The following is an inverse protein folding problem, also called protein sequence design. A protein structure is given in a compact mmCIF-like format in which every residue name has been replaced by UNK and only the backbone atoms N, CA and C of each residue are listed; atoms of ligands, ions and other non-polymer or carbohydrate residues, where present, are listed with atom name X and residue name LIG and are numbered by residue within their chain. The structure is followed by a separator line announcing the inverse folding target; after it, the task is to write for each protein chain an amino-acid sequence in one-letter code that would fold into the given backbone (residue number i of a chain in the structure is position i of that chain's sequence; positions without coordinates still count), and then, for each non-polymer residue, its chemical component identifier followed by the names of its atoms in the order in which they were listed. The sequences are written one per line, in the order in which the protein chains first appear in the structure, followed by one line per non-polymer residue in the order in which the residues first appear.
data_IF_588350752147
#
_entry.id   IF_588350752147
#
_cell.length_a   1.000
_cell.length_b   1.000
_cell.length_c   1.000
_cell.angle_alpha   90.00
_cell.angle_beta   90.00
_cell.angle_gamma   90.00
#
_symmetry.space_group_name_H-M   'P 1'
#
loop_
_entity.id
_entity.type
_entity.pdbx_description
1 polymer ?
#
# COMPACT_ATOMS: atom_id res chain seq x y z
N UNK A 1 20.26 9.73 -9.92
CA UNK A 1 19.60 8.27 -9.70
C UNK A 1 21.28 7.99 -8.66
N UNK A 2 21.43 7.82 -7.48
CA UNK A 2 22.18 7.33 -6.75
C UNK A 2 22.84 5.42 -7.20
N UNK A 3 23.98 5.49 -6.92
CA UNK A 3 24.31 4.22 -7.03
C UNK A 3 24.36 3.40 -5.86
N UNK A 4 24.02 2.22 -6.04
CA UNK A 4 23.94 1.22 -4.49
C UNK A 4 25.13 0.89 -4.22
N UNK A 5 25.21 1.60 -3.00
CA UNK A 5 26.27 1.02 -1.75
C UNK A 5 26.28 0.01 -1.04
N UNK A 6 27.59 -0.50 -0.94
CA UNK A 6 27.34 -1.71 0.01
C UNK A 6 27.85 -1.01 1.74
N UNK A 7 26.72 -0.39 2.03
CA UNK A 7 26.20 0.20 3.24
C UNK A 7 24.41 -0.86 3.92
N UNK A 8 24.43 -0.26 5.45
CA UNK A 8 23.49 -0.87 6.04
C UNK A 8 22.29 0.20 5.12
N UNK A 9 21.26 -0.47 4.94
CA UNK A 9 19.93 -0.16 4.45
C UNK A 9 19.14 -0.31 5.52
N UNK A 10 18.38 1.24 6.17
CA UNK A 10 17.37 1.22 7.18
C UNK A 10 16.17 1.11 6.80
N UNK A 11 15.02 0.15 7.33
CA UNK A 11 13.80 -0.24 6.94
C UNK A 11 12.89 0.88 8.25
N UNK A 12 12.48 1.30 7.98
CA UNK A 12 11.26 2.60 8.54
C UNK A 12 9.88 2.76 8.37
N UNK A 13 9.23 3.47 9.52
CA UNK A 13 8.48 3.99 9.09
C UNK A 13 8.38 5.79 8.96
N UNK A 14 7.65 6.45 8.54
CA UNK A 14 8.06 7.76 8.03
C UNK A 14 8.10 9.07 9.40
N UNK A 15 7.58 8.18 10.66
CA UNK A 15 7.02 8.27 11.88
C UNK A 15 7.88 7.85 13.05
N UNK A 16 8.88 6.97 12.39
CA UNK A 16 9.31 6.13 14.11
C UNK A 16 10.40 6.80 14.54
N UNK A 17 11.52 7.34 13.68
CA UNK A 17 12.76 8.05 14.37
C UNK A 17 12.41 9.49 14.28
N UNK A 18 10.73 10.07 14.66
CA UNK A 18 10.51 11.03 14.59
C UNK A 18 8.72 11.04 14.51
N UNK A 19 8.16 12.24 13.82
CA UNK A 19 6.62 12.49 13.44
C UNK A 19 6.32 12.39 12.12
N UNK A 20 7.40 12.98 10.81
CA UNK A 20 7.16 13.04 9.89
C UNK A 20 8.69 12.27 9.10
N UNK A 21 8.31 12.71 7.69
CA UNK A 21 9.82 12.30 6.78
C UNK A 21 10.93 13.30 6.93
N UNK A 22 10.42 14.94 7.85
CA UNK A 22 11.38 15.66 7.60
C UNK A 22 12.34 15.92 8.95
N UNK A 23 11.15 15.57 10.70
CA UNK A 23 12.62 14.93 11.13
C UNK A 23 13.32 13.72 10.72
N UNK A 24 12.72 12.68 10.07
CA UNK A 24 13.22 11.66 9.95
C UNK A 24 14.55 12.07 9.25
N UNK A 25 14.49 12.76 8.19
CA UNK A 25 15.91 13.49 7.53
C UNK A 25 16.52 13.86 8.41
N UNK A 26 16.35 14.57 9.12
CA UNK A 26 16.90 15.70 10.49
C UNK A 26 18.17 14.87 11.50
N UNK A 27 17.33 13.69 11.93
CA UNK A 27 17.49 12.80 12.81
C UNK A 27 18.48 12.26 12.59
N UNK A 28 18.46 11.16 10.90
CA UNK A 28 19.35 10.63 10.12
C UNK A 28 20.43 11.36 10.15
N UNK A 29 20.69 12.66 9.46
CA UNK A 29 21.88 13.73 9.27
C UNK A 29 22.68 13.93 10.69
N UNK A 30 22.01 14.04 11.74
CA UNK A 30 22.20 14.77 12.64
C UNK A 30 23.11 13.47 14.02
N UNK A 31 22.37 12.26 13.97
CA UNK A 31 22.88 11.08 14.81
C UNK A 31 23.04 10.21 13.93
N UNK A 32 23.07 9.94 12.80
CA UNK A 32 23.63 8.41 12.25
C UNK A 32 24.18 9.19 10.48
N UNK A 33 25.24 9.90 10.99
CA UNK A 33 26.08 10.50 9.75
C UNK A 33 26.61 9.33 8.81
N UNK A 34 26.42 9.53 7.25
CA UNK A 34 27.31 8.21 6.71
C UNK A 34 27.18 6.89 6.96
N UNK A 35 26.04 6.23 8.10
CA UNK A 35 26.17 5.18 8.16
C UNK A 35 24.95 4.16 7.36
N UNK A 36 24.01 5.30 7.18
CA UNK A 36 23.28 4.50 6.26
C UNK A 36 23.66 4.41 4.82
N UNK A 37 23.41 3.79 3.79
CA UNK A 37 23.81 3.84 2.07
C UNK A 37 22.21 3.91 1.71
N UNK A 38 21.12 3.32 1.76
CA UNK A 38 19.60 3.18 1.52
C UNK A 38 19.08 3.30 2.71
N UNK A 39 17.62 3.88 2.38
CA UNK A 39 16.36 3.79 2.95
C UNK A 39 15.37 3.06 2.71
N UNK A 40 14.77 1.99 2.92
CA UNK A 40 13.01 1.60 2.95
C UNK A 40 12.30 2.11 3.79
N UNK A 41 12.04 3.35 3.47
CA UNK A 41 10.65 3.89 4.13
C UNK A 41 9.07 2.98 3.67
N UNK A 42 8.97 2.74 5.09
CA UNK A 42 7.53 1.53 4.56
C UNK A 42 6.30 2.44 4.87
N UNK A 43 5.56 2.39 3.90
CA UNK A 43 4.39 2.58 3.32
C UNK A 43 3.71 4.26 3.49
N UNK A 44 4.35 4.61 2.94
CA UNK A 44 3.91 6.78 3.32
C UNK A 44 2.79 7.28 2.33
N UNK A 45 2.27 6.56 1.66
CA UNK A 45 0.81 6.65 1.18
C UNK A 45 -0.33 7.19 1.70
N UNK A 46 -1.37 8.06 1.39
CA UNK A 46 -2.39 7.78 1.89
C UNK A 46 -3.00 6.35 1.66
N UNK A 47 -3.94 6.31 2.85
CA UNK A 47 -4.05 4.56 3.15
C UNK A 47 -5.19 4.60 4.24
N UNK A 48 -5.87 3.75 4.13
CA UNK A 48 -7.34 3.32 5.18
C UNK A 48 -7.20 2.45 6.07
N UNK A 49 -5.39 2.48 6.49
CA UNK A 49 -5.11 1.48 7.34
C UNK A 49 -4.02 0.44 7.11
N UNK A 50 -4.22 -0.87 8.21
CA UNK A 50 -2.92 -2.01 8.01
C UNK A 50 -1.65 -1.27 7.85
N UNK A 51 -1.20 0.15 8.81
CA UNK A 51 -0.07 1.08 8.86
C UNK A 51 0.58 1.40 7.80
N UNK A 52 -0.54 1.58 6.79
CA UNK A 52 0.17 2.27 5.27
C UNK A 52 -0.14 1.06 4.15
N UNK A 53 -0.48 -0.04 4.59
CA UNK A 53 -0.33 -1.62 3.52
C UNK A 53 -1.66 -1.17 2.58
N UNK A 54 -2.82 -0.48 3.08
CA UNK A 54 -3.94 -0.66 2.73
C UNK A 54 -4.22 0.61 1.93
N UNK A 55 -2.90 0.98 0.41
CA UNK A 55 -2.83 1.79 -0.15
C UNK A 55 -4.27 2.31 -0.59
N UNK A 56 -4.31 3.79 -0.66
CA UNK A 56 -5.66 4.64 -1.00
C UNK A 56 -4.93 4.78 -2.74
N UNK A 57 -4.00 5.90 -2.25
CA UNK A 57 -3.41 6.50 -3.61
C UNK A 57 -1.82 6.37 -3.82
N UNK A 58 -1.44 6.39 -4.55
CA UNK A 58 0.40 6.02 -5.15
C UNK A 58 0.56 7.68 -5.55
N UNK A 59 0.07 8.74 -5.72
CA UNK A 59 0.14 10.14 -6.64
C UNK A 59 0.44 10.51 -5.61
N UNK A 60 0.11 10.82 -4.13
CA UNK A 60 0.11 11.40 -2.90
C UNK A 60 0.92 11.01 -1.46
N UNK A 61 1.62 12.11 -0.80
CA UNK A 61 2.16 11.46 0.31
C UNK A 61 1.33 11.85 1.41
N UNK A 62 0.86 10.87 2.43
CA UNK A 62 0.24 10.98 3.46
C UNK A 62 0.70 12.13 4.39
N UNK A 63 -0.38 13.70 4.52
CA UNK A 63 -0.65 14.50 4.83
C UNK A 63 0.17 14.92 6.23
N UNK A 64 0.19 14.02 6.98
CA UNK A 64 0.99 13.56 8.06
C UNK A 64 2.47 13.40 8.17
N UNK A 65 2.71 12.74 6.96
CA UNK A 65 4.03 12.43 7.06
C UNK A 65 5.15 13.45 6.07
N UNK A 66 4.18 14.33 5.50
CA UNK A 66 4.93 15.26 4.32
C UNK A 66 4.33 15.32 3.27
N UNK A 67 5.80 15.39 2.42
CA UNK A 67 5.66 15.62 0.71
C UNK A 67 6.46 15.25 -0.24
N UNK A 68 6.35 14.70 -1.69
CA UNK A 68 7.02 14.55 -2.33
C UNK A 68 8.71 14.93 -2.36
N UNK A 69 8.97 16.37 -2.13
CA UNK A 69 9.71 16.96 -1.96
C UNK A 69 10.39 16.62 -0.66
N UNK A 70 10.07 16.12 0.57
CA UNK A 70 10.47 15.58 1.50
C UNK A 70 11.32 14.07 1.55
N UNK A 71 10.40 13.40 0.02
CA UNK A 71 11.04 11.83 -0.49
C UNK A 71 12.05 11.82 -1.47
N UNK A 72 11.95 13.30 -1.57
CA UNK A 72 13.20 13.99 -2.92
C UNK A 72 14.77 14.02 -1.94
N UNK A 73 14.71 14.88 -0.95
CA UNK A 73 15.34 15.45 -0.29
C UNK A 73 16.16 13.96 0.51
N UNK A 74 15.49 13.22 0.97
CA UNK A 74 15.65 11.68 1.53
C UNK A 74 16.65 11.18 0.38
N UNK A 75 16.48 11.11 -0.90
CA UNK A 75 16.80 10.81 -2.51
C UNK A 75 17.83 11.30 -2.46
N UNK A 76 18.25 12.45 -2.22
CA UNK A 76 19.11 12.89 -2.29
C UNK A 76 20.67 12.85 -0.88
N UNK A 77 20.08 12.09 -0.67
CA UNK A 77 20.99 11.50 0.69
C UNK A 77 21.16 10.60 0.41
N UNK A 78 20.38 9.84 0.26
CA UNK A 78 20.56 8.04 0.00
C UNK A 78 19.66 7.19 -1.29
N UNK A 79 20.06 5.76 -1.12
CA UNK A 79 19.19 5.05 -2.53
C UNK A 79 18.19 4.72 -1.37
N UNK A 80 16.95 5.34 -2.02
CA UNK A 80 15.43 5.21 -1.86
C UNK A 80 14.96 3.68 -2.02
N UNK A 81 14.34 2.87 -1.45
CA UNK A 81 13.35 1.73 -1.40
C UNK A 81 11.85 2.26 -1.11
N UNK A 82 10.78 2.13 -1.80
CA UNK A 82 9.42 2.18 -1.36
C UNK A 82 8.48 0.95 -1.36
N UNK A 83 7.48 0.25 -1.18
CA UNK A 83 6.59 -0.49 -1.04
C UNK A 83 5.82 -0.19 -2.21
N UNK A 84 5.64 -1.39 -3.40
CA UNK A 84 4.15 -1.26 -4.16
C UNK A 84 3.52 -2.38 -4.05
N UNK A 85 2.27 -2.41 -3.60
CA UNK A 85 1.29 -3.17 -2.94
C UNK A 85 0.65 -3.85 -4.42
N UNK A 86 0.24 -4.57 -5.06
CA UNK A 86 -0.15 -5.52 -6.23
C UNK A 86 -1.07 -6.16 -6.20
N UNK A 87 -0.88 -6.69 -4.61
CA UNK A 87 -2.30 -7.65 -4.67
C UNK A 87 -2.73 -7.36 -3.78
N UNK A 88 -2.79 -5.91 -3.24
CA UNK A 88 -4.46 -5.92 -2.74
C UNK A 88 -4.71 -3.89 -2.60
N UNK A 89 -5.74 -3.51 -3.08
CA UNK A 89 -5.78 -1.86 -3.15
C UNK A 89 -6.93 -1.39 -1.57
N UNK A 90 -7.06 -0.40 -1.25
CA UNK A 90 -7.97 0.31 -0.41
C UNK A 90 -9.55 -0.35 -1.14
N UNK A 91 -10.25 -0.25 -0.32
CA UNK A 91 -11.46 -0.22 -1.02
C UNK A 91 -12.05 1.25 -0.70
N UNK A 92 -10.98 2.31 -0.23
CA UNK A 92 -11.32 3.80 -0.45
C UNK A 92 -10.58 3.80 -1.55
N UNK A 93 -10.21 3.42 -2.57
CA UNK A 93 -9.11 3.30 -3.44
C UNK A 93 -10.27 4.28 -5.00
N UNK A 94 -9.73 4.97 -5.54
CA UNK A 94 -10.34 5.50 -6.98
C UNK A 94 -10.87 4.10 -7.90
N UNK A 95 -9.94 3.36 -7.90
CA UNK A 95 -10.45 2.01 -9.04
C UNK A 95 -11.23 1.18 -8.15
N UNK A 96 -11.44 0.85 -7.14
CA UNK A 96 -12.39 0.09 -6.44
C UNK A 96 -14.00 1.10 -6.36
N UNK A 97 -13.47 2.43 -5.79
CA UNK A 97 -15.05 3.03 -6.09
C UNK A 97 -15.89 3.14 -7.40
N UNK A 98 -14.72 3.38 -8.21
CA UNK A 98 -15.04 3.39 -10.15
C UNK A 98 -16.22 2.09 -10.17
N UNK A 99 -14.89 1.32 -10.35
CA UNK A 99 -15.82 -0.14 -10.31
C UNK A 99 -17.36 -0.36 -9.55
N UNK A 100 -16.79 -0.23 -8.06
CA UNK A 100 -18.69 -0.38 -7.66
C UNK A 100 -20.07 0.37 -7.96
N UNK A 101 -19.53 1.77 -8.95
CA UNK A 101 -20.17 2.77 -9.20
C UNK A 101 -20.51 2.17 -11.11
N UNK A 102 -19.35 1.44 -11.85
CA UNK A 102 -19.93 1.30 -12.76
C UNK A 102 -20.04 0.20 -13.19
N UNK A 103 -19.54 -0.92 -12.57
CA UNK A 103 -19.51 -2.14 -12.83
C UNK A 103 -18.86 -2.63 -13.48
N UNK A 104 -19.30 -3.34 -14.22
CA UNK A 104 -18.56 -4.41 -15.42
C UNK A 104 -17.98 -3.22 -16.41
N UNK A 105 -18.71 -1.95 -16.85
CA UNK A 105 -18.10 -0.54 -17.49
C UNK A 105 -17.03 0.04 -16.91
N UNK A 106 -16.12 -0.54 -15.71
CA UNK A 106 -15.49 0.28 -15.39
C UNK A 106 -14.33 -0.17 -15.64
N UNK A 107 -13.59 1.02 -16.28
CA UNK A 107 -11.79 0.41 -16.89
C UNK A 107 -11.40 -0.27 -15.58
N UNK A 108 -11.62 -0.15 -14.42
CA UNK A 108 -10.82 -0.65 -13.47
C UNK A 108 -11.52 -2.14 -13.37
N UNK A 109 -12.39 -2.96 -13.88
CA UNK A 109 -12.56 -4.09 -13.86
C UNK A 109 -11.67 -5.66 -14.12
N UNK A 110 -11.39 -5.26 -14.48
CA UNK A 110 -9.96 -6.68 -14.79
C UNK A 110 -8.92 -5.89 -13.68
N UNK A 111 -8.50 -5.28 -12.95
CA UNK A 111 -7.66 -5.15 -11.69
C UNK A 111 -7.83 -5.71 -10.31
N UNK A 112 -9.49 -6.55 -10.64
CA UNK A 112 -10.16 -7.04 -9.73
C UNK A 112 -10.41 -8.80 -9.83
N UNK A 113 -10.20 -9.57 -9.10
CA UNK A 113 -10.30 -10.67 -9.17
C UNK A 113 -11.97 -10.95 -8.69
N UNK A 114 -12.81 -11.24 -10.20
CA UNK A 114 -13.80 -11.58 -9.71
C UNK A 114 -14.37 -13.18 -9.27
N UNK A 115 -15.09 -13.12 -8.10
CA UNK A 115 -15.18 -14.32 -6.86
C UNK A 115 -16.10 -15.70 -8.55
N UNK A 116 -17.10 -14.99 -8.68
CA UNK A 116 -17.96 -15.87 -9.54
C UNK A 116 -17.08 -16.32 -11.03
N UNK A 117 -15.57 -15.90 -11.42
CA UNK A 117 -15.24 -16.24 -12.53
C UNK A 117 -13.80 -16.72 -12.31
N UNK A 118 -12.65 -16.55 -10.87
CA UNK A 118 -11.97 -17.08 -10.48
C UNK A 118 -12.29 -18.60 -10.42
N UNK A 119 -13.06 -19.11 -9.51
CA UNK A 119 -13.27 -20.21 -9.10
C UNK A 119 -13.93 -21.04 -10.47
N UNK A 120 -13.82 -22.70 -10.58
CA UNK A 120 -13.86 -23.26 -11.38
C UNK A 120 -14.86 -23.39 -11.86
N UNK A 121 -15.98 -23.63 -10.74
CA UNK A 121 -17.37 -23.86 -10.84
C UNK A 121 -18.39 -22.63 -9.96
N UNK A 122 -17.90 -21.37 -10.63
CA UNK A 122 -18.32 -20.28 -9.80
C UNK A 122 -18.38 -19.78 -8.42
N UNK A 123 -17.88 -21.10 -7.69
CA UNK A 123 -17.65 -20.76 -6.31
C UNK A 123 -16.35 -21.42 -5.87
N UNK A 124 -15.78 -20.92 -4.54
CA UNK A 124 -14.89 -22.31 -3.69
C UNK A 124 -15.53 -23.32 -3.19
N UNK A 125 -14.38 -24.25 -3.16
CA UNK A 125 -15.20 -25.54 -2.47
C UNK A 125 -14.83 -25.39 -1.26
N UNK A 126 -15.31 -26.22 -0.04
CA UNK A 126 -15.52 -26.11 1.72
C UNK A 126 -13.75 -25.89 1.81
N UNK A 127 -13.01 -26.83 0.90
CA UNK A 127 -11.31 -27.18 1.01
C UNK A 127 -10.31 -26.25 0.72
N UNK A 128 -10.76 -25.30 -0.29
CA UNK A 128 -10.28 -23.88 -0.99
C UNK A 128 -11.00 -22.95 -0.08
N UNK A 129 -11.55 -22.96 0.93
CA UNK A 129 -12.46 -21.77 2.38
C UNK A 129 -11.71 -22.09 3.22
N UNK A 130 -11.48 -23.18 3.57
CA UNK A 130 -10.22 -23.56 4.52
C UNK A 130 -8.97 -23.24 4.86
N UNK A 131 -8.64 -23.17 3.11
CA UNK A 131 -6.95 -22.34 2.94
C UNK A 131 -6.86 -21.09 2.56
N UNK A 132 -7.94 -20.42 2.81
CA UNK A 132 -7.94 -19.35 2.78
C UNK A 132 -7.53 -18.70 4.24
N UNK A 133 -6.69 -17.64 4.23
CA UNK A 133 -6.26 -16.69 5.40
C UNK A 133 -7.08 -15.67 6.22
N UNK A 134 -7.41 -16.21 7.29
CA UNK A 134 -8.46 -15.23 7.86
C UNK A 134 -7.98 -14.15 8.87
N UNK A 135 -7.81 -12.97 8.39
CA UNK A 135 -7.53 -12.09 9.20
C UNK A 135 -8.22 -11.44 10.36
N UNK A 136 -9.38 -11.87 9.77
CA UNK A 136 -10.46 -10.88 11.16
C UNK A 136 -11.20 -11.62 11.73
N UNK A 137 -11.87 -12.18 12.81
CA UNK A 137 -13.28 -12.59 12.88
C UNK A 137 -14.31 -12.24 11.80
N UNK A 138 -15.47 -13.52 11.46
CA UNK A 138 -16.44 -13.33 10.46
C UNK A 138 -15.93 -13.79 9.33
N UNK A 139 -15.03 -14.14 8.54
CA UNK A 139 -14.87 -15.05 7.47
C UNK A 139 -13.31 -14.20 6.69
N UNK A 140 -13.15 -14.99 5.50
CA UNK A 140 -12.00 -14.46 5.00
C UNK A 140 -11.93 -13.55 3.76
N UNK A 141 -13.26 -13.09 3.54
CA UNK A 141 -13.41 -11.84 2.84
C UNK A 141 -15.22 -10.86 3.39
N UNK A 142 -15.51 -10.06 2.60
CA UNK A 142 -16.48 -9.33 2.92
C UNK A 142 -16.86 -8.92 1.46
N UNK A 143 -18.51 -9.01 1.66
CA UNK A 143 -19.02 -8.37 0.66
C UNK A 143 -20.02 -7.61 0.54
N UNK A 144 -19.32 -6.76 -0.59
CA UNK A 144 -19.97 -5.53 -1.28
C UNK A 144 -21.44 -5.42 -2.08
N UNK A 145 -21.91 -4.61 -2.27
CA UNK A 145 -23.46 -4.10 -3.13
C UNK A 145 -22.87 -3.39 -3.99
N UNK A 146 -22.77 -3.60 -5.88
CA UNK A 146 -22.53 -2.83 -6.66
C UNK A 146 -23.69 -1.59 -7.00
N UNK A 147 -23.91 -0.56 -7.53
CA UNK A 147 -24.70 0.17 -7.53
C UNK A 147 -25.68 -0.67 -8.42
N UNK A 148 -25.55 -1.53 -9.70
CA UNK A 148 -26.19 -1.99 -10.35
C UNK A 148 -26.95 -3.60 -9.47
N UNK A 149 -26.81 -3.57 -8.32
CA UNK A 149 -27.32 -4.45 -6.89
C UNK A 149 -26.57 -5.75 -7.31
N UNK A 150 -25.77 -5.89 -7.88
CA UNK A 150 -24.82 -7.08 -7.92
C UNK A 150 -23.94 -7.43 -7.10
N UNK A 151 -23.95 -7.98 -5.83
CA UNK A 151 -23.27 -8.24 -4.95
C UNK A 151 -21.58 -9.20 -5.75
N UNK A 152 -20.49 -7.69 -4.67
CA UNK A 152 -18.91 -8.58 -5.03
C UNK A 152 -18.43 -8.99 -3.76
#
# INVERSE_FOLDING_TARGET
MRKIENKIMLITYADTLGRNLKDLNRILSEKFPGLFGGLHVLPFYPSSGDRGFAVIDYDSVEPSFGTWEDIDQLADQYYMMADFMLNHVSIRSHEFKDYMEKGDNSPYRNMFIHWDEFWPKGRPTKEDMEMMYRRKEGGPYLTFTRRDGKEV
#
